data_IF_732051624022
#
_entry.id   IF_732051624022
#
_cell.length_a   1.000
_cell.length_b   1.000
_cell.length_c   1.000
_cell.angle_alpha   90.00
_cell.angle_beta   90.00
_cell.angle_gamma   90.00
#
_symmetry.space_group_name_H-M   'P 1'
#
loop_
_entity.id
_entity.type
_entity.pdbx_description
1 polymer ?
#
# COMPACT_ATOMS: atom_id res chain seq x y z
N UNK A 1 24.69 -17.91 12.58
CA UNK A 1 24.29 -18.03 11.06
C UNK A 1 22.63 -17.93 12.56
N UNK A 2 21.46 -17.46 11.63
CA UNK A 2 20.55 -17.61 12.08
C UNK A 2 19.52 -18.05 11.74
N UNK A 3 18.67 -18.32 12.70
CA UNK A 3 16.72 -18.87 12.41
C UNK A 3 16.05 -17.50 12.51
N UNK A 4 15.26 -17.62 11.64
CA UNK A 4 14.45 -16.54 11.60
C UNK A 4 12.86 -16.82 10.91
N UNK A 5 12.36 -16.59 11.36
CA UNK A 5 10.27 -16.67 10.95
C UNK A 5 10.44 -15.51 10.07
N UNK A 6 10.15 -15.90 8.91
CA UNK A 6 10.19 -14.79 7.87
C UNK A 6 8.60 -14.57 7.04
N UNK A 7 7.75 -13.74 6.25
CA UNK A 7 6.97 -14.10 5.70
C UNK A 7 7.46 -13.56 4.31
N UNK A 8 7.33 -14.45 3.04
CA UNK A 8 7.27 -14.08 1.74
C UNK A 8 5.99 -14.38 0.73
N UNK A 9 5.88 -13.24 0.36
CA UNK A 9 5.10 -13.30 -0.69
C UNK A 9 5.52 -13.36 -2.18
N UNK A 10 5.32 -14.25 -2.49
CA UNK A 10 5.88 -15.06 -4.13
C UNK A 10 4.85 -14.03 -4.70
N UNK A 11 5.30 -13.51 -5.55
CA UNK A 11 4.91 -12.83 -7.03
C UNK A 11 5.67 -14.10 -7.69
N UNK A 12 4.51 -14.48 -8.34
CA UNK A 12 4.36 -15.01 -9.63
C UNK A 12 4.86 -14.08 -10.21
N UNK A 13 6.31 -13.55 -11.10
CA UNK A 13 6.01 -13.25 -12.90
C UNK A 13 5.63 -14.56 -13.26
N UNK A 14 4.45 -13.78 -13.72
CA UNK A 14 3.59 -14.45 -15.28
C UNK A 14 4.85 -14.02 -16.31
N UNK A 15 5.99 -14.63 -16.37
CA UNK A 15 6.44 -14.90 -17.65
C UNK A 15 5.61 -15.42 -19.17
N UNK A 16 5.67 -14.61 -19.87
CA UNK A 16 5.01 -15.30 -21.20
C UNK A 16 3.56 -15.02 -21.22
N UNK A 17 3.00 -14.23 -21.65
CA UNK A 17 2.05 -14.01 -22.66
C UNK A 17 2.69 -12.47 -23.12
N UNK A 18 3.31 -12.59 -24.32
CA UNK A 18 3.67 -11.13 -25.37
C UNK A 18 2.07 -10.63 -25.48
N UNK A 19 2.17 -9.49 -24.39
CA UNK A 19 0.97 -8.63 -24.35
C UNK A 19 1.64 -7.89 -26.11
N UNK A 20 -0.09 -8.31 -27.15
CA UNK A 20 0.44 -7.65 -28.48
C UNK A 20 0.63 -5.88 -28.24
N UNK A 21 1.55 -4.95 -28.30
CA UNK A 21 1.80 -3.91 -27.47
C UNK A 21 1.10 -3.00 -28.76
N UNK A 22 0.78 -4.13 -30.03
CA UNK A 22 0.68 -2.96 -31.35
C UNK A 22 -0.77 -2.44 -31.38
N UNK A 23 -1.53 -2.86 -30.29
CA UNK A 23 -3.11 -2.21 -30.27
C UNK A 23 -3.40 -1.40 -29.39
N UNK A 24 -2.41 -1.12 -28.87
CA UNK A 24 -2.17 -0.09 -27.73
C UNK A 24 -1.94 1.28 -28.31
N UNK A 25 -3.22 1.71 -29.59
CA UNK A 25 -3.78 3.23 -30.13
C UNK A 25 -3.81 4.30 -28.88
N UNK A 26 -2.83 5.12 -29.51
CA UNK A 26 -2.39 6.81 -28.46
C UNK A 26 -2.85 6.50 -27.47
N UNK A 27 -1.32 6.75 -27.18
CA UNK A 27 -1.09 6.75 -25.66
C UNK A 27 -1.97 7.74 -24.51
N UNK A 28 -2.74 6.88 -23.81
CA UNK A 28 -3.02 7.22 -22.27
C UNK A 28 -2.16 7.86 -21.98
N UNK A 29 -2.47 9.56 -21.37
CA UNK A 29 -1.01 10.58 -20.99
C UNK A 29 -0.92 9.27 -19.72
N UNK A 30 0.41 9.27 -19.61
CA UNK A 30 0.65 8.66 -18.17
C UNK A 30 0.56 9.56 -17.60
N UNK A 31 -0.21 8.68 -16.38
CA UNK A 31 -0.27 9.48 -14.72
C UNK A 31 1.04 9.23 -14.14
N UNK A 32 1.13 9.96 -13.25
CA UNK A 32 1.87 10.44 -12.52
C UNK A 32 1.60 9.39 -11.36
N UNK A 33 2.18 8.28 -12.08
CA UNK A 33 1.61 6.71 -10.77
C UNK A 33 2.23 6.71 -9.32
N UNK A 34 3.10 7.07 -9.00
CA UNK A 34 3.77 7.22 -7.36
C UNK A 34 3.59 9.16 -7.88
N UNK A 35 2.78 9.62 -6.58
CA UNK A 35 3.22 11.13 -6.86
C UNK A 35 4.08 11.46 -5.42
N UNK A 36 4.93 12.22 -5.98
CA UNK A 36 6.03 13.07 -4.71
C UNK A 36 4.98 13.41 -3.96
N UNK A 37 4.16 14.16 -3.85
CA UNK A 37 3.10 14.72 -3.02
C UNK A 37 1.82 14.33 -3.15
N UNK A 38 1.43 13.91 -1.90
CA UNK A 38 0.12 13.23 -2.31
C UNK A 38 -1.23 15.03 -2.56
N UNK A 39 -1.08 16.01 -2.02
CA UNK A 39 -1.57 17.20 -1.85
C UNK A 39 -1.44 17.71 -3.62
N UNK A 40 -0.18 17.67 -4.07
CA UNK A 40 0.23 18.46 -5.31
C UNK A 40 -0.42 18.05 -6.79
N UNK A 41 -1.73 17.64 -6.79
CA UNK A 41 -2.04 16.62 -8.00
C UNK A 41 -2.20 17.90 -9.16
N UNK A 42 -2.27 17.98 -10.34
CA UNK A 42 -2.22 18.87 -11.37
C UNK A 42 -4.01 18.79 -11.38
N UNK A 43 -4.84 19.83 -11.89
CA UNK A 43 -6.16 19.90 -12.41
C UNK A 43 -6.44 18.37 -13.32
N UNK A 44 -5.28 18.28 -14.18
CA UNK A 44 -5.30 17.42 -15.37
C UNK A 44 -5.49 16.00 -14.85
N UNK A 45 -5.03 15.51 -13.92
CA UNK A 45 -4.19 14.13 -12.67
C UNK A 45 -5.77 14.00 -12.25
N UNK A 46 -6.77 14.67 -10.99
CA UNK A 46 -7.59 14.85 -10.61
C UNK A 46 -8.94 14.15 -11.75
N UNK A 47 -8.79 15.13 -12.86
CA UNK A 47 -9.83 15.51 -14.11
C UNK A 47 -9.64 13.41 -14.46
N UNK A 48 -8.47 13.37 -14.97
CA UNK A 48 -8.19 11.98 -15.47
C UNK A 48 -8.43 10.58 -14.52
N UNK A 49 -7.90 10.72 -13.01
CA UNK A 49 -8.50 9.93 -11.93
C UNK A 49 -10.25 10.04 -12.15
N UNK A 50 -10.61 10.77 -11.69
CA UNK A 50 -12.04 10.43 -11.19
C UNK A 50 -13.19 10.60 -12.26
N UNK A 51 -13.21 11.01 -13.63
CA UNK A 51 -13.71 11.42 -14.81
C UNK A 51 -13.05 10.56 -16.08
N UNK A 52 -11.95 10.00 -16.32
CA UNK A 52 -11.50 9.47 -17.07
C UNK A 52 -10.72 10.29 -18.25
N UNK A 53 -9.83 10.00 -18.92
CA UNK A 53 -9.32 10.95 -20.15
C UNK A 53 -9.97 11.51 -20.99
N UNK A 54 -11.06 10.98 -21.67
CA UNK A 54 -12.00 11.36 -22.32
C UNK A 54 -12.90 12.96 -22.11
N UNK A 55 -12.69 12.81 -20.15
CA UNK A 55 -13.42 13.86 -19.95
C UNK A 55 -12.17 15.36 -19.86
N UNK A 56 -11.28 14.86 -19.64
CA UNK A 56 -9.91 16.02 -19.95
C UNK A 56 -9.78 16.47 -20.86
N UNK A 57 -10.14 16.15 -21.92
CA UNK A 57 -9.79 16.48 -23.35
C UNK A 57 -10.85 17.25 -23.78
N UNK A 58 -12.70 16.84 -23.15
CA UNK A 58 -13.80 17.93 -23.53
C UNK A 58 -13.53 18.95 -22.70
N UNK A 59 -12.93 19.06 -21.23
CA UNK A 59 -12.94 20.42 -20.49
C UNK A 59 -11.55 20.90 -21.13
N UNK A 60 -10.37 20.57 -21.51
CA UNK A 60 -9.16 21.10 -22.59
C UNK A 60 -9.95 21.93 -23.40
N UNK A 61 -10.62 21.55 -24.28
CA UNK A 61 -11.71 22.01 -25.46
C UNK A 61 -12.21 23.49 -25.39
N UNK A 62 -12.64 23.43 -24.00
CA UNK A 62 -13.73 24.14 -23.36
C UNK A 62 -12.87 25.33 -22.70
N UNK A 63 -11.16 25.18 -22.07
CA UNK A 63 -10.67 25.82 -21.62
C UNK A 63 -10.10 26.76 -23.26
N UNK A 64 -9.31 25.97 -24.34
CA UNK A 64 -8.86 26.39 -25.11
C UNK A 64 -10.38 27.67 -25.81
N UNK A 65 -11.51 27.40 -25.85
CA UNK A 65 -12.23 29.03 -26.48
C UNK A 65 -13.04 29.63 -24.93
N UNK A 66 -11.70 29.49 -23.85
CA UNK A 66 -11.95 30.78 -23.03
C UNK A 66 -13.68 30.97 -22.13
N UNK A 67 -13.77 29.58 -22.61
CA UNK A 67 -15.73 29.41 -22.07
C UNK A 67 -15.41 29.10 -20.73
N UNK A 68 -14.31 29.26 -19.76
CA UNK A 68 -14.41 28.79 -18.27
C UNK A 68 -15.00 30.12 -17.19
N UNK A 69 -15.37 29.88 -16.39
CA UNK A 69 -16.03 30.32 -15.71
C UNK A 69 -16.91 29.74 -14.32
N UNK A 70 -17.75 30.33 -13.39
CA UNK A 70 -18.14 30.53 -12.44
C UNK A 70 -19.06 28.53 -12.12
N UNK A 71 -18.98 27.82 -13.28
CA UNK A 71 -19.27 26.46 -13.43
C UNK A 71 -18.39 25.82 -13.53
N UNK A 72 -17.18 26.04 -14.22
CA UNK A 72 -15.61 25.23 -14.08
C UNK A 72 -15.57 25.32 -12.90
N UNK A 73 -15.13 26.24 -12.10
CA UNK A 73 -14.70 26.37 -10.83
C UNK A 73 -15.76 25.11 -9.76
N UNK A 74 -16.87 25.33 -10.01
CA UNK A 74 -17.87 24.59 -9.48
C UNK A 74 -17.49 23.09 -9.47
N UNK A 75 -17.61 22.74 -10.51
CA UNK A 75 -16.95 21.15 -10.80
C UNK A 75 -15.38 21.25 -10.09
N UNK A 76 -14.84 21.93 -10.19
CA UNK A 76 -13.20 21.69 -9.66
C UNK A 76 -13.29 21.59 -7.93
N UNK A 77 -13.97 22.73 -7.28
CA UNK A 77 -14.45 21.99 -6.29
C UNK A 77 -15.36 20.50 -5.73
N UNK A 78 -16.20 20.34 -6.90
CA UNK A 78 -16.65 18.95 -6.08
C UNK A 78 -15.29 18.10 -6.57
N UNK A 79 -14.85 18.01 -7.42
CA UNK A 79 -13.39 17.16 -7.75
C UNK A 79 -12.75 16.93 -7.05
N UNK A 80 -11.78 18.05 -6.18
CA UNK A 80 -11.27 18.63 -5.29
C UNK A 80 -11.71 18.07 -4.00
N UNK A 81 -13.20 17.99 -3.53
CA UNK A 81 -13.37 17.27 -2.52
C UNK A 81 -13.60 16.24 -2.18
N UNK A 82 -13.41 15.70 -3.54
CA UNK A 82 -13.54 13.79 -3.59
C UNK A 82 -11.95 14.16 -3.39
N UNK A 83 -11.17 14.20 -3.98
CA UNK A 83 -9.73 14.03 -3.99
C UNK A 83 -9.29 14.13 -2.59
N UNK A 84 -9.23 15.27 -2.24
CA UNK A 84 -8.52 15.89 -1.01
C UNK A 84 -9.54 14.54 0.20
N UNK A 85 -10.71 14.00 0.23
CA UNK A 85 -11.07 13.12 1.49
C UNK A 85 -10.54 11.54 0.94
N UNK A 86 -10.49 11.54 -0.39
CA UNK A 86 -10.00 9.76 -1.01
C UNK A 86 -8.51 9.58 -0.56
N UNK A 87 -7.40 10.87 -0.73
CA UNK A 87 -6.25 11.22 -0.15
C UNK A 87 -6.49 11.68 1.07
N UNK A 88 -6.63 11.87 2.20
CA UNK A 88 -6.50 11.91 3.44
C UNK A 88 -7.45 10.40 4.47
N UNK A 89 -6.45 9.48 4.55
CA UNK A 89 -7.30 8.85 5.94
C UNK A 89 -7.61 9.28 7.20
N UNK A 90 -7.73 10.65 7.55
CA UNK A 90 -8.27 10.95 8.58
C UNK A 90 -9.50 11.83 8.12
N UNK A 91 -9.92 12.27 7.30
CA UNK A 91 -11.09 12.41 6.70
C UNK A 91 -11.56 11.36 6.13
N UNK A 92 -11.53 10.07 5.25
CA UNK A 92 -11.84 8.84 5.28
C UNK A 92 -12.51 8.13 6.80
N UNK A 93 -11.74 8.57 7.68
CA UNK A 93 -12.09 8.17 8.99
C UNK A 93 -13.31 8.77 9.72
N UNK A 94 -12.96 10.74 9.46
CA UNK A 94 -14.41 10.85 9.81
C UNK A 94 -15.70 10.29 9.40
N UNK A 95 -15.17 10.80 8.24
CA UNK A 95 -16.64 10.71 7.18
C UNK A 95 -17.60 9.30 7.05
N UNK A 96 -16.57 8.51 7.85
CA UNK A 96 -17.07 6.65 8.01
C UNK A 96 -17.70 7.07 9.76
N UNK A 97 -17.07 7.78 10.03
CA UNK A 97 -18.14 8.15 11.54
C UNK A 97 -19.51 8.71 11.73
N UNK A 98 -19.23 9.77 10.99
CA UNK A 98 -20.13 10.34 11.44
C UNK A 98 -21.05 10.89 9.73
N UNK A 99 -21.80 9.75 9.53
CA UNK A 99 -22.79 9.88 8.53
C UNK A 99 -23.47 10.93 8.28
N UNK A 100 -23.97 12.17 9.17
CA UNK A 100 -24.28 13.12 9.32
C UNK A 100 -23.59 14.15 7.96
N UNK A 101 -21.63 14.11 8.31
CA UNK A 101 -21.04 15.12 8.13
C UNK A 101 -20.71 14.80 6.17
N UNK A 102 -20.80 13.23 6.69
CA UNK A 102 -20.82 12.96 4.93
C UNK A 102 -21.85 13.08 3.97
N UNK A 103 -22.67 13.50 4.32
CA UNK A 103 -24.60 13.17 3.37
C UNK A 103 -24.15 14.91 3.35
N UNK A 104 -23.92 15.85 4.40
CA UNK A 104 -23.47 17.17 4.22
C UNK A 104 -22.68 17.51 3.02
N UNK A 105 -21.65 17.14 3.41
CA UNK A 105 -20.69 16.77 1.68
C UNK A 105 -21.09 16.43 0.41
N UNK A 106 -21.70 15.23 0.87
CA UNK A 106 -22.50 15.00 -0.46
C UNK A 106 -23.37 15.68 -1.06
N UNK A 107 -24.42 16.41 -0.48
CA UNK A 107 -25.50 16.81 -0.46
C UNK A 107 -24.40 18.29 -1.64
N UNK A 108 -24.00 18.80 -0.44
CA UNK A 108 -23.34 20.28 -1.20
C UNK A 108 -22.28 20.06 -2.58
N UNK A 109 -21.74 18.50 -2.72
CA UNK A 109 -20.96 18.60 -4.03
C UNK A 109 -22.41 18.34 -5.38
N UNK A 110 -23.88 17.07 -4.71
CA UNK A 110 -24.92 17.28 -5.60
C UNK A 110 -25.53 18.60 -5.95
N UNK A 111 -25.84 19.19 -5.31
CA UNK A 111 -26.10 21.15 -5.18
C UNK A 111 -25.16 21.39 -6.39
N UNK A 112 -24.22 21.83 -6.55
CA UNK A 112 -23.01 22.70 -7.29
C UNK A 112 -23.49 22.01 -8.13
N UNK A 113 -23.29 20.81 -8.68
CA UNK A 113 -23.44 19.57 -10.14
C UNK A 113 -25.25 20.30 -10.90
N UNK A 114 -26.05 20.29 -9.36
CA UNK A 114 -27.29 20.54 -10.19
C UNK A 114 -27.32 22.43 -10.62
N UNK A 115 -26.59 23.04 -10.26
CA UNK A 115 -26.37 24.70 -10.64
C UNK A 115 -25.50 24.96 -11.39
N UNK A 116 -24.42 23.50 -12.04
CA UNK A 116 -23.88 23.98 -13.10
C UNK A 116 -24.93 23.78 -14.75
N UNK A 117 -25.66 22.46 -14.21
CA UNK A 117 -26.84 22.15 -15.14
C UNK A 117 -27.82 23.11 -15.36
N UNK A 118 -28.02 23.51 -13.87
CA UNK A 118 -29.00 24.76 -13.96
C UNK A 118 -28.70 26.41 -15.30
N UNK A 119 -27.46 26.63 -15.09
CA UNK A 119 -26.70 27.44 -15.90
C UNK A 119 -27.02 27.03 -17.24
N UNK A 120 -26.35 26.11 -17.38
CA UNK A 120 -26.36 25.50 -18.62
C UNK A 120 -27.90 25.74 -19.80
N UNK A 121 -28.96 25.19 -18.74
CA UNK A 121 -30.03 25.00 -19.01
C UNK A 121 -30.82 26.95 -19.13
N UNK A 122 -30.01 28.05 -18.00
CA UNK A 122 -31.06 28.99 -18.23
C UNK A 122 -30.28 29.82 -19.06
N UNK A 123 -28.85 29.34 -19.83
CA UNK A 123 -28.39 29.97 -21.41
C UNK A 123 -28.51 29.97 -22.33
N UNK A 124 -29.24 28.83 -22.75
CA UNK A 124 -29.43 27.76 -24.16
C UNK A 124 -30.86 28.28 -24.18
N UNK A 125 -31.74 28.79 -23.02
CA UNK A 125 -32.95 29.94 -22.89
C UNK A 125 -32.74 30.89 -23.58
N UNK A 126 -31.60 31.76 -22.53
CA UNK A 126 -31.46 33.24 -23.62
C UNK A 126 -30.85 33.47 -24.68
N UNK A 127 -30.13 32.61 -25.39
CA UNK A 127 -29.14 32.98 -26.57
C UNK A 127 -29.56 32.38 -27.84
N UNK A 128 -30.92 32.41 -27.85
CA UNK A 128 -31.73 31.90 -29.06
C UNK A 128 -31.50 31.10 -29.82
N UNK A 129 -30.38 30.61 -30.25
CA UNK A 129 -29.66 29.63 -30.79
C UNK A 129 -28.34 29.07 -30.28
N UNK A 130 -28.99 27.90 -29.09
CA UNK A 130 -27.63 27.69 -28.59
C UNK A 130 -26.66 27.01 -28.73
N UNK A 131 -25.21 27.16 -28.69
CA UNK A 131 -24.14 26.70 -28.75
C UNK A 131 -24.24 25.00 -28.51
N UNK A 132 -24.76 24.07 -29.04
CA UNK A 132 -25.53 22.77 -28.95
C UNK A 132 -24.09 21.97 -28.70
N UNK A 133 -22.85 22.20 -29.16
CA UNK A 133 -21.92 21.55 -28.87
C UNK A 133 -21.36 21.85 -27.92
N UNK A 134 -21.11 22.88 -27.52
CA UNK A 134 -20.72 23.31 -25.69
C UNK A 134 -21.36 22.49 -25.12
N UNK A 135 -23.06 22.92 -24.77
CA UNK A 135 -24.04 22.27 -24.40
C UNK A 135 -23.95 20.81 -23.94
N UNK A 136 -23.47 20.31 -25.42
CA UNK A 136 -22.96 18.55 -24.54
C UNK A 136 -21.88 18.34 -24.28
N UNK A 137 -21.38 19.06 -24.62
CA UNK A 137 -20.18 19.22 -23.59
C UNK A 137 -20.36 18.95 -22.40
N UNK A 138 -20.66 20.40 -21.61
CA UNK A 138 -21.00 20.88 -20.09
C UNK A 138 -21.53 19.63 -19.84
N UNK A 139 -22.65 19.28 -20.40
CA UNK A 139 -23.72 17.64 -20.14
C UNK A 139 -23.21 16.69 -19.96
N UNK A 140 -21.88 16.20 -20.84
CA UNK A 140 -20.83 15.11 -20.53
C UNK A 140 -19.98 14.94 -19.06
N UNK A 141 -19.45 16.36 -19.50
CA UNK A 141 -18.92 16.77 -17.65
C UNK A 141 -19.54 16.59 -16.29
N UNK A 142 -20.69 17.07 -16.31
CA UNK A 142 -22.14 16.81 -15.13
C UNK A 142 -22.21 15.73 -14.91
N UNK A 143 -22.76 14.40 -16.26
CA UNK A 143 -23.10 13.24 -16.23
C UNK A 143 -21.55 12.38 -15.43
N UNK A 144 -20.92 12.84 -15.73
CA UNK A 144 -19.30 12.15 -15.59
C UNK A 144 -19.01 12.37 -14.04
N UNK A 145 -19.08 13.91 -13.26
CA UNK A 145 -18.99 14.01 -12.40
C UNK A 145 -20.04 13.70 -11.33
N UNK A 146 -21.40 13.41 -11.72
CA UNK A 146 -22.57 13.02 -10.85
C UNK A 146 -22.20 11.79 -10.88
N UNK A 147 -21.65 10.69 -11.62
CA UNK A 147 -21.17 9.94 -11.77
C UNK A 147 -19.90 9.40 -10.75
N UNK A 148 -19.23 10.38 -10.50
CA UNK A 148 -17.87 10.49 -9.41
C UNK A 148 -18.29 10.43 -8.37
N UNK A 149 -19.48 11.39 -8.02
CA UNK A 149 -20.16 11.64 -6.80
C UNK A 149 -20.81 10.23 -6.04
N UNK A 150 -21.46 9.70 -7.21
CA UNK A 150 -22.16 8.81 -6.40
C UNK A 150 -21.34 7.38 -6.54
N UNK A 151 -19.92 6.84 -7.34
CA UNK A 151 -19.08 6.14 -6.85
C UNK A 151 -18.25 6.68 -5.47
N UNK A 152 -18.35 7.68 -5.06
CA UNK A 152 -17.72 8.20 -3.80
C UNK A 152 -18.23 7.80 -2.50
N UNK A 153 -19.33 7.80 -2.38
CA UNK A 153 -20.55 7.72 -2.24
C UNK A 153 -20.42 6.01 -1.72
N UNK A 154 -20.78 5.44 -2.34
CA UNK A 154 -21.15 3.57 -2.39
C UNK A 154 -19.73 3.39 -1.56
N UNK A 155 -18.12 3.99 -2.03
CA UNK A 155 -17.12 3.43 -1.22
C UNK A 155 -16.77 3.45 0.08
N UNK A 156 -18.14 4.51 0.45
CA UNK A 156 -18.22 4.73 2.23
C UNK A 156 -18.70 3.74 3.00
N UNK A 157 -20.04 2.97 2.18
CA UNK A 157 -20.91 1.95 2.38
C UNK A 157 -19.73 0.53 2.40
N UNK A 158 -19.84 0.02 1.08
CA UNK A 158 -18.15 -0.83 0.97
C UNK A 158 -16.88 -1.05 1.79
N UNK A 159 -16.57 0.26 2.27
CA UNK A 159 -15.47 0.37 3.04
C UNK A 159 -16.18 0.19 4.22
N UNK A 160 -17.15 0.68 5.37
CA UNK A 160 -17.66 -0.31 6.45
C UNK A 160 -18.34 -1.39 6.22
N UNK A 161 -18.31 -1.99 5.43
CA UNK A 161 -18.75 -3.05 4.96
C UNK A 161 -17.86 -4.26 5.33
N UNK A 162 -16.48 -3.94 4.54
CA UNK A 162 -15.17 -4.33 5.07
C UNK A 162 -15.10 -4.46 5.95
N UNK A 163 -14.63 -3.40 7.06
CA UNK A 163 -14.15 -2.70 7.98
C UNK A 163 -14.86 -3.84 9.00
N UNK A 164 -16.23 -3.66 9.03
CA UNK A 164 -17.02 -5.07 9.88
C UNK A 164 -15.97 -6.39 9.40
N UNK A 165 -16.42 -6.75 8.22
CA UNK A 165 -16.26 -8.09 8.13
C UNK A 165 -15.02 -8.39 9.01
N UNK A 166 -13.90 -7.28 8.24
CA UNK A 166 -12.88 -7.33 8.65
C UNK A 166 -12.44 -7.65 10.21
N UNK A 167 -12.55 -6.77 10.95
CA UNK A 167 -13.06 -6.69 12.72
C UNK A 167 -13.16 -8.23 12.81
N UNK A 168 -14.28 -8.98 11.94
CA UNK A 168 -14.98 -10.30 12.98
C UNK A 168 -13.91 -11.19 12.07
N UNK A 169 -13.18 -11.05 11.11
CA UNK A 169 -12.59 -12.54 10.37
C UNK A 169 -11.19 -12.13 11.33
N UNK A 170 -10.32 -10.96 11.16
CA UNK A 170 -9.14 -11.00 11.82
C UNK A 170 -8.90 -10.98 13.57
N UNK A 171 -9.97 -10.71 14.04
CA UNK A 171 -9.92 -10.43 15.51
C UNK A 171 -10.06 -11.78 15.95
N UNK A 172 -10.43 -12.98 15.44
CA UNK A 172 -10.30 -14.10 15.69
C UNK A 172 -8.98 -14.74 15.87
N UNK A 173 -7.75 -13.89 15.33
CA UNK A 173 -6.37 -14.39 14.48
C UNK A 173 -5.51 -13.64 15.80
N UNK A 174 -5.81 -12.86 15.62
CA UNK A 174 -5.31 -11.66 16.72
C UNK A 174 -6.04 -11.19 17.56
N UNK A 175 -5.27 -10.54 18.84
CA UNK A 175 -5.50 -9.38 19.90
C UNK A 175 -6.46 -8.24 18.68
N UNK A 176 -7.40 -7.68 19.07
CA UNK A 176 -8.16 -6.55 18.16
C UNK A 176 -7.38 -5.29 17.86
N UNK A 177 -6.81 -5.30 19.10
CA UNK A 177 -5.80 -3.90 19.61
C UNK A 177 -4.84 -4.11 18.03
N UNK A 178 -4.39 -5.10 17.56
CA UNK A 178 -3.27 -5.41 17.02
C UNK A 178 -4.16 -5.22 15.04
N UNK A 179 -5.55 -5.13 15.38
CA UNK A 179 -6.00 -4.82 13.98
C UNK A 179 -6.38 -3.10 13.72
N UNK A 180 -5.58 -2.83 13.40
CA UNK A 180 -5.73 -0.91 12.85
C UNK A 180 -6.47 -0.49 11.84
N UNK A 181 -7.18 0.21 11.68
CA UNK A 181 -7.82 0.84 10.86
C UNK A 181 -7.76 2.33 10.58
N UNK A 182 -6.72 2.78 11.98
CA UNK A 182 -7.41 3.97 11.94
C UNK A 182 -6.38 4.85 11.22
N UNK A 183 -6.48 6.36 10.34
CA UNK A 183 -5.54 7.09 9.91
C UNK A 183 -4.22 7.31 10.30
N UNK A 184 -3.87 7.25 11.29
CA UNK A 184 -1.98 7.01 12.02
C UNK A 184 -1.53 6.04 11.54
N UNK A 185 -1.90 5.04 11.68
CA UNK A 185 -1.73 3.43 11.58
C UNK A 185 -1.31 3.22 9.65
N UNK A 186 -2.41 3.66 9.29
CA UNK A 186 -2.41 3.62 7.65
C UNK A 186 -1.26 4.80 7.20
N UNK A 187 -1.39 5.90 7.64
CA UNK A 187 0.12 6.84 7.22
C UNK A 187 1.05 6.41 8.02
N UNK A 188 1.23 6.20 8.86
CA UNK A 188 2.55 5.59 9.05
C UNK A 188 3.48 4.06 8.14
N UNK A 189 2.40 3.22 7.70
CA UNK A 189 2.37 2.55 6.78
C UNK A 189 2.10 2.76 4.87
N UNK A 190 2.28 3.70 5.06
CA UNK A 190 2.19 4.15 2.97
C UNK A 190 3.20 4.31 2.37
N UNK A 191 4.34 4.28 3.13
CA UNK A 191 5.73 4.52 2.30
C UNK A 191 6.74 3.15 2.75
N UNK A 192 8.04 3.36 2.32
CA UNK A 192 9.09 2.81 2.53
C UNK A 192 10.58 3.89 2.30
N UNK A 193 11.85 3.25 2.22
CA UNK A 193 12.60 4.09 1.73
C UNK A 193 12.61 4.75 0.47
N UNK A 194 12.13 4.15 -0.48
CA UNK A 194 12.16 4.94 -1.68
C UNK A 194 11.17 6.13 -1.91
N UNK A 195 10.43 6.38 -0.73
CA UNK A 195 9.60 7.60 -0.65
C UNK A 195 8.59 7.27 -1.73
N UNK A 196 8.22 6.52 -1.94
CA UNK A 196 7.00 5.62 -2.93
C UNK A 196 5.75 6.39 -2.19
N UNK A 197 4.40 6.37 -2.77
CA UNK A 197 3.20 6.85 -1.43
C UNK A 197 1.96 6.23 -2.87
N UNK A 198 1.57 5.27 -3.00
CA UNK A 198 0.79 4.76 -4.23
C UNK A 198 -0.51 4.78 -3.69
N UNK A 199 -0.66 4.15 -2.77
CA UNK A 199 -1.86 4.12 -2.04
C UNK A 199 -1.95 3.79 -0.11
N UNK A 200 -2.86 4.13 0.37
CA UNK A 200 -2.39 3.88 2.09
C UNK A 200 -3.43 2.59 1.94
N UNK A 201 -2.55 1.91 3.04
CA UNK A 201 -3.39 0.24 3.51
C UNK A 201 -4.89 0.50 3.96
N UNK A 202 -5.22 -0.40 3.25
CA UNK A 202 -6.81 -0.68 4.13
C UNK A 202 -6.76 -0.64 5.76
N UNK A 203 -6.20 -2.27 6.07
CA UNK A 203 -5.77 -2.24 7.26
C UNK A 203 -3.92 -2.49 8.01
N UNK A 204 -3.75 -2.00 9.08
CA UNK A 204 -2.33 -2.60 9.30
C UNK A 204 -2.71 -3.82 10.59
N UNK A 205 -2.01 -5.09 10.78
CA UNK A 205 -2.28 -5.64 11.43
C UNK A 205 -0.46 -6.34 12.25
N UNK A 206 -0.61 -6.21 13.37
CA UNK A 206 0.66 -5.93 14.15
C UNK A 206 0.38 -7.35 15.29
N UNK A 207 1.15 -8.84 14.51
CA UNK A 207 0.67 -9.73 15.29
C UNK A 207 1.64 -9.97 16.36
N UNK A 208 1.13 -10.61 17.87
CA UNK A 208 1.95 -10.77 18.81
C UNK A 208 3.17 -11.72 18.78
N UNK A 209 2.49 -12.49 18.59
CA UNK A 209 3.41 -13.84 17.60
C UNK A 209 3.48 -14.37 16.42
N UNK A 210 4.10 -14.75 16.06
CA UNK A 210 4.78 -15.62 14.55
C UNK A 210 3.29 -16.69 14.46
N UNK A 211 2.94 -17.54 15.64
CA UNK A 211 1.90 -18.07 15.05
C UNK A 211 0.20 -17.37 14.98
N UNK A 212 0.27 -16.35 15.42
CA UNK A 212 -0.45 -15.74 14.31
C UNK A 212 -0.46 -15.46 13.03
N UNK A 213 0.53 -15.15 12.29
CA UNK A 213 0.88 -14.70 10.69
C UNK A 213 -0.15 -15.44 10.15
N UNK A 214 0.23 -17.00 10.22
CA UNK A 214 -0.64 -17.87 9.24
C UNK A 214 -1.95 -17.65 9.81
N UNK A 215 -2.86 -17.78 10.65
CA UNK A 215 -4.20 -17.22 10.50
C UNK A 215 -4.45 -16.00 9.71
N UNK A 216 -3.91 -14.81 10.38
CA UNK A 216 -3.90 -13.66 9.62
C UNK A 216 -3.63 -13.69 8.16
N UNK A 217 -2.69 -14.38 7.89
CA UNK A 217 -2.54 -14.53 6.56
C UNK A 217 -4.21 -15.19 5.60
N UNK A 218 -4.25 -16.33 5.97
CA UNK A 218 -5.70 -16.78 5.53
C UNK A 218 -6.80 -16.02 5.78
N UNK A 219 -6.87 -15.65 6.43
CA UNK A 219 -7.72 -14.44 6.68
C UNK A 219 -8.05 -12.99 6.19
N UNK A 220 -7.01 -12.96 5.10
CA UNK A 220 -6.74 -11.73 4.30
C UNK A 220 -6.93 -11.86 3.39
N UNK A 221 -6.45 -13.38 2.63
CA UNK A 221 -7.03 -14.38 1.71
C UNK A 221 -8.61 -13.89 1.29
N UNK A 222 -9.21 -14.68 2.62
CA UNK A 222 -10.36 -14.57 2.75
C UNK A 222 -11.77 -13.41 2.50
N UNK A 223 -10.72 -12.31 2.75
CA UNK A 223 -11.61 -11.09 3.08
C UNK A 223 -10.90 -10.39 1.05
N UNK A 224 -10.11 -10.94 0.44
CA UNK A 224 -9.64 -10.26 -0.83
C UNK A 224 -9.08 -9.48 -0.44
N UNK A 225 -7.86 -9.98 0.45
CA UNK A 225 -7.06 -8.43 0.79
C UNK A 225 -5.48 -8.48 0.33
N UNK A 226 -4.62 -7.17 -0.66
CA UNK A 226 -3.51 -7.61 -1.20
C UNK A 226 -2.69 -7.58 0.46
N UNK A 227 -1.75 -8.69 0.59
CA UNK A 227 -1.00 -8.68 1.31
C UNK A 227 0.48 -8.00 1.22
N UNK A 228 0.79 -6.97 2.59
CA UNK A 228 2.41 -6.67 2.41
C UNK A 228 3.23 -6.85 3.15
N UNK A 229 4.11 -7.71 3.87
CA UNK A 229 4.90 -8.17 4.85
C UNK A 229 5.74 -6.63 5.33
N UNK A 230 6.15 -5.97 6.04
CA UNK A 230 6.50 -4.93 6.46
C UNK A 230 7.39 -5.46 7.88
N UNK A 231 9.05 -5.28 7.37
CA UNK A 231 9.53 -5.03 9.06
C UNK A 231 10.03 -3.58 9.09
N UNK A 232 11.16 -3.12 9.36
CA UNK A 232 11.65 -1.37 9.63
C UNK A 232 10.85 -0.11 8.29
N UNK A 233 10.66 -1.05 6.97
CA UNK A 233 10.52 -0.03 5.60
C UNK A 233 11.83 0.43 5.64
N UNK A 234 12.68 0.10 5.72
CA UNK A 234 13.84 0.51 5.19
C UNK A 234 14.53 -0.04 3.63
N UNK A 235 13.65 -0.94 3.02
CA UNK A 235 14.08 -0.93 1.80
C UNK A 235 14.02 0.07 0.48
N UNK A 236 14.43 -0.28 -0.54
CA UNK A 236 14.69 0.55 -1.82
C UNK A 236 13.86 0.10 -3.04
N UNK A 237 12.97 -0.91 -2.91
CA UNK A 237 12.42 -1.58 -3.72
C UNK A 237 11.07 -1.77 -4.00
N UNK A 238 10.35 -0.93 -3.16
CA UNK A 238 8.86 -0.37 -2.89
C UNK A 238 8.17 -1.88 -2.54
N UNK A 239 8.84 -2.54 -1.75
CA UNK A 239 8.22 -4.09 -1.68
C UNK A 239 7.54 -3.56 -0.42
N UNK A 240 7.58 -2.52 0.39
CA UNK A 240 6.77 -2.78 1.67
C UNK A 240 5.69 -1.04 1.22
N UNK A 241 5.25 -0.65 0.33
CA UNK A 241 4.16 0.21 -0.03
C UNK A 241 3.08 -0.82 -0.25
N UNK A 242 2.17 -0.41 -0.07
CA UNK A 242 0.53 -0.35 -0.54
C UNK A 242 0.71 0.07 -2.10
N UNK A 243 -0.40 -1.12 -3.04
CA UNK A 243 -0.04 -0.49 -3.84
C UNK A 243 -1.99 -0.40 -4.33
N UNK A 244 -2.71 -1.35 -3.79
CA UNK A 244 -3.97 -1.15 -3.76
C UNK A 244 -4.87 -0.17 -2.27
N UNK A 245 -6.05 0.38 -2.39
CA UNK A 245 -6.55 0.33 -1.42
C UNK A 245 -7.40 -0.91 -0.56
N UNK A 246 -7.36 -2.01 -1.00
CA UNK A 246 -7.39 -3.02 -0.53
C UNK A 246 -6.23 -3.77 0.03
N UNK A 247 -4.89 -3.09 0.80
CA UNK A 247 -4.12 -3.72 0.67
C UNK A 247 -3.71 -3.89 2.78
N UNK A 248 -3.74 -5.23 2.93
CA UNK A 248 -3.22 -5.32 4.51
C UNK A 248 -1.68 -5.41 4.77
N UNK A 249 -1.14 -4.51 5.35
CA UNK A 249 -0.09 -4.57 6.12
C UNK A 249 0.19 -5.38 7.25
N UNK A 250 1.01 -6.56 6.79
CA UNK A 250 1.89 -6.82 8.05
C UNK A 250 2.58 -6.53 8.70
N UNK A 251 2.69 -5.87 9.80
CA UNK A 251 3.54 -5.78 10.60
C UNK A 251 4.22 -6.54 11.45
N UNK A 252 6.00 -6.59 11.18
CA UNK A 252 6.43 -7.65 11.96
C UNK A 252 7.04 -7.24 13.42
N UNK A 253 6.50 -5.83 13.66
CA UNK A 253 7.25 -5.48 15.16
C UNK A 253 7.58 -5.84 16.15
N UNK A 254 6.36 -6.74 16.50
CA UNK A 254 6.19 -7.30 17.69
C UNK A 254 6.63 -9.05 17.74
N UNK A 255 7.21 -9.09 16.60
CA UNK A 255 8.08 -10.78 16.18
C UNK A 255 9.62 -10.31 16.87
N UNK A 256 9.77 -10.19 18.09
CA UNK A 256 11.01 -9.30 18.55
C UNK A 256 12.02 -10.58 19.06
N UNK A 257 11.40 -11.85 19.80
CA UNK A 257 12.02 -12.84 20.19
C UNK A 257 13.71 -12.84 19.74
N UNK A 258 14.34 -13.19 20.54
CA UNK A 258 15.81 -12.93 20.45
C UNK A 258 16.33 -14.09 20.82
N UNK A 259 16.97 -15.03 20.84
CA UNK A 259 17.84 -16.32 21.76
C UNK A 259 19.18 -15.79 22.12
N UNK A 260 19.61 -16.18 23.03
CA UNK A 260 21.01 -16.16 23.30
C UNK A 260 21.87 -16.69 22.13
N UNK A 261 23.19 -16.30 21.87
CA UNK A 261 24.23 -17.13 21.18
C UNK A 261 24.82 -18.63 21.80
N UNK A 262 24.39 -19.68 20.74
CA UNK A 262 24.59 -20.87 20.36
C UNK A 262 25.23 -21.16 20.05
N UNK A 263 26.39 -22.92 20.08
CA UNK A 263 26.71 -23.38 19.10
C UNK A 263 25.87 -24.47 18.73
N UNK A 264 25.28 -24.76 17.51
CA UNK A 264 25.10 -26.09 16.90
C UNK A 264 25.76 -26.46 15.66
N UNK A 265 25.77 -27.85 15.37
CA UNK A 265 26.21 -28.98 14.62
C UNK A 265 25.00 -28.23 13.26
N UNK A 266 25.70 -27.99 11.81
CA UNK A 266 24.72 -27.70 10.65
C UNK A 266 24.70 -28.84 10.03
N UNK A 267 25.37 -29.99 10.08
CA UNK A 267 25.05 -31.48 9.57
C UNK A 267 26.12 -32.16 10.73
N UNK A 268 26.08 -33.93 10.29
CA UNK A 268 26.04 -34.39 11.16
C UNK A 268 27.46 -34.84 11.10
N UNK A 269 28.37 -34.96 12.37
CA UNK A 269 29.69 -34.79 12.74
C UNK A 269 30.34 -33.61 12.26
N UNK A 270 30.27 -32.42 11.95
CA UNK A 270 30.48 -30.69 11.54
C UNK A 270 30.73 -30.02 12.99
N UNK A 271 31.57 -29.81 12.96
CA UNK A 271 31.72 -28.24 14.02
C UNK A 271 30.89 -27.56 14.04
N UNK A 272 30.06 -27.55 15.42
CA UNK A 272 29.74 -26.26 15.90
C UNK A 272 29.77 -25.24 15.48
N UNK A 273 29.00 -24.62 14.59
CA UNK A 273 29.12 -22.99 14.53
C UNK A 273 28.15 -22.30 15.49
N UNK A 274 28.26 -21.11 15.94
CA UNK A 274 27.79 -20.00 16.45
C UNK A 274 26.86 -19.62 15.91
N UNK A 275 24.90 -19.72 16.08
CA UNK A 275 24.00 -19.24 15.30
C UNK A 275 23.02 -18.54 16.97
N UNK A 276 22.32 -17.77 16.29
CA UNK A 276 21.03 -17.21 16.67
C UNK A 276 19.79 -17.44 16.49
N UNK A 277 18.64 -17.30 17.33
CA UNK A 277 17.74 -17.64 16.95
C UNK A 277 17.02 -16.71 17.03
N UNK A 278 16.25 -15.45 15.97
CA UNK A 278 15.80 -14.36 15.64
C UNK A 278 14.39 -14.00 15.04
N UNK A 279 13.42 -13.98 15.40
CA UNK A 279 11.98 -13.41 15.40
C UNK A 279 12.14 -12.12 14.26
N UNK A 280 11.02 -12.38 13.15
CA UNK A 280 10.80 -11.07 11.83
C UNK A 280 10.98 -9.98 12.16
N UNK A 281 10.80 -9.31 13.50
CA UNK A 281 10.75 -7.78 13.50
C UNK A 281 12.12 -7.49 14.58
N UNK A 282 12.67 -8.58 14.84
CA UNK A 282 14.43 -7.72 15.74
C UNK A 282 14.81 -6.93 15.12
N UNK A 283 15.45 -5.99 15.52
CA UNK A 283 16.35 -4.92 15.00
C UNK A 283 17.39 -5.30 14.75
N UNK A 284 18.12 -5.25 13.52
CA UNK A 284 19.51 -5.44 13.42
C UNK A 284 20.57 -5.45 14.10
N UNK A 285 20.51 -4.27 14.58
CA UNK A 285 21.49 -3.82 15.50
C UNK A 285 21.60 -4.63 16.86
N UNK A 286 20.08 -5.21 17.41
CA UNK A 286 20.04 -6.20 18.60
C UNK A 286 21.27 -7.31 18.21
N UNK A 287 20.98 -7.75 17.05
CA UNK A 287 21.48 -9.00 16.80
C UNK A 287 23.38 -8.73 17.00
N UNK A 288 23.74 -7.73 16.40
CA UNK A 288 24.76 -7.09 16.07
C UNK A 288 25.47 -7.15 17.36
N UNK A 289 24.66 -6.30 18.54
CA UNK A 289 24.88 -6.40 19.95
C UNK A 289 25.06 -7.68 20.39
N UNK A 290 24.56 -8.59 20.24
CA UNK A 290 24.20 -10.34 20.89
C UNK A 290 25.25 -10.51 20.74
N UNK A 291 25.87 -10.63 19.23
CA UNK A 291 26.76 -11.27 18.48
C UNK A 291 28.60 -10.76 19.03
N UNK A 292 28.34 -9.22 19.25
CA UNK A 292 29.57 -8.73 20.17
C UNK A 292 30.09 -9.10 21.25
N UNK A 293 29.18 -8.89 22.23
CA UNK A 293 28.65 -9.41 23.82
C UNK A 293 29.37 -10.91 23.97
N UNK A 294 28.98 -11.78 22.96
CA UNK A 294 29.61 -13.18 22.19
C UNK A 294 30.41 -13.17 21.93
N UNK A 295 30.88 -12.23 21.76
CA UNK A 295 32.59 -12.12 21.55
C UNK A 295 32.76 -12.47 19.77
N UNK A 296 31.91 -12.17 18.84
CA UNK A 296 31.34 -12.59 17.71
C UNK A 296 31.48 -11.38 16.71
N UNK A 297 31.25 -11.52 15.53
CA UNK A 297 30.66 -10.59 14.58
C UNK A 297 29.72 -11.14 13.96
N UNK A 298 28.33 -10.33 13.57
CA UNK A 298 27.55 -10.72 12.88
C UNK A 298 27.65 -9.97 11.48
N UNK A 299 28.00 -11.15 10.40
CA UNK A 299 28.36 -10.54 8.88
C UNK A 299 27.40 -9.54 8.30
N UNK A 300 25.43 -9.77 8.66
CA UNK A 300 24.84 -8.99 8.11
C UNK A 300 24.60 -7.38 8.80
N UNK A 301 25.48 -6.68 8.03
CA UNK A 301 25.09 -4.51 8.57
C UNK A 301 25.09 -3.72 7.51
N UNK A 302 23.99 -4.38 7.04
CA UNK A 302 23.51 -2.86 6.22
C UNK A 302 23.83 -1.32 6.74
N UNK A 303 22.92 -0.50 5.91
CA UNK A 303 23.45 0.65 6.57
C UNK A 303 22.48 0.97 7.60
N UNK A 304 21.27 0.52 7.19
CA UNK A 304 19.65 0.84 7.62
C UNK A 304 20.22 -0.17 9.26
N UNK A 305 20.84 -0.95 10.09
CA UNK A 305 20.95 -1.72 10.99
C UNK A 305 20.29 -1.45 12.07
N UNK A 306 20.10 -0.04 12.26
CA UNK A 306 19.66 1.05 13.41
C UNK A 306 17.99 0.83 13.15
N UNK A 307 17.62 0.41 12.16
CA UNK A 307 15.87 0.78 11.98
C UNK A 307 15.31 -0.82 10.84
N UNK A 308 16.46 -1.39 10.71
CA UNK A 308 15.97 -2.97 9.44
C UNK A 308 15.85 -3.80 10.22
N UNK A 309 14.83 -4.95 9.94
CA UNK A 309 15.06 -5.93 11.09
C UNK A 309 15.49 -7.35 10.40
N UNK A 310 15.52 -8.42 10.97
CA UNK A 310 15.91 -9.44 10.21
C UNK A 310 14.96 -10.06 9.25
N UNK A 311 13.35 -10.34 9.79
CA UNK A 311 12.87 -10.75 8.37
C UNK A 311 13.21 -9.51 7.22
N UNK A 312 12.73 -8.45 7.26
CA UNK A 312 13.36 -7.97 6.11
C UNK A 312 14.60 -7.87 5.11
N UNK A 313 15.99 -8.11 6.20
CA UNK A 313 17.10 -8.74 5.76
C UNK A 313 17.36 -9.85 5.00
N UNK A 314 16.70 -11.19 5.59
CA UNK A 314 16.41 -12.44 5.23
C UNK A 314 15.34 -12.12 3.82
N UNK A 315 14.72 -11.54 3.62
CA UNK A 315 13.47 -11.40 2.26
C UNK A 315 14.48 -11.00 1.30
N UNK A 316 15.04 -9.84 1.58
CA UNK A 316 15.55 -9.17 0.84
C UNK A 316 17.12 -9.47 0.25
N UNK A 317 17.66 -10.47 0.56
CA UNK A 317 18.80 -10.94 1.07
C UNK A 317 19.86 -10.11 1.50
N UNK A 318 19.97 -8.99 2.21
CA UNK A 318 21.00 -8.10 2.95
C UNK A 318 22.03 -8.74 2.91
N UNK A 319 22.72 -7.38 2.59
CA UNK A 319 24.18 -7.24 2.76
C UNK A 319 24.51 -6.45 3.86
N UNK A 320 25.93 -5.65 3.51
CA UNK A 320 26.64 -4.79 4.07
C UNK A 320 28.23 -3.91 3.91
N UNK A 321 28.42 -3.53 4.74
CA UNK A 321 30.38 -3.74 4.21
C UNK A 321 31.19 -4.59 4.19
N UNK A 322 30.50 -5.56 5.18
CA UNK A 322 31.32 -6.86 5.37
C UNK A 322 30.93 -7.99 4.79
N UNK A 323 29.74 -7.77 3.65
CA UNK A 323 29.51 -8.37 3.06
C UNK A 323 30.20 -8.90 1.63
N UNK A 324 31.58 -8.21 1.61
CA UNK A 324 32.54 -8.68 0.73
C UNK A 324 33.36 -9.95 1.46
N UNK A 325 33.40 -9.96 2.43
CA UNK A 325 34.34 -10.77 3.40
C UNK A 325 33.36 -12.03 3.94
N UNK A 326 31.97 -11.89 4.31
CA UNK A 326 31.50 -12.74 4.69
C UNK A 326 29.43 -13.20 4.26
N UNK A 327 29.79 -12.44 3.43
CA UNK A 327 28.42 -12.53 2.12
C UNK A 327 27.30 -11.87 2.88
N UNK A 328 26.03 -12.51 2.27
CA UNK A 328 24.44 -11.60 2.30
C UNK A 328 24.15 -12.37 3.54
N UNK A 329 22.74 -12.06 3.87
CA UNK A 329 21.96 -13.00 4.78
C UNK A 329 21.63 -14.26 4.17
N UNK A 330 21.63 -14.77 3.11
CA UNK A 330 21.84 -16.02 2.33
C UNK A 330 22.59 -16.95 2.84
N UNK A 331 24.00 -16.29 2.96
CA UNK A 331 24.85 -17.00 3.08
C UNK A 331 25.19 -17.06 4.50
N UNK A 332 24.18 -16.36 5.20
CA UNK A 332 24.66 -16.56 6.49
C UNK A 332 23.60 -17.11 7.54
N UNK A 333 22.67 -17.82 6.70
CA UNK A 333 20.83 -18.71 7.03
C UNK A 333 21.44 -19.65 7.51
N UNK A 334 21.25 -20.02 8.55
CA UNK A 334 21.04 -22.00 8.73
C UNK A 334 19.57 -22.15 8.49
N UNK A 335 18.58 -22.14 9.16
CA UNK A 335 16.95 -22.17 8.59
C UNK A 335 16.30 -21.04 8.91
N UNK A 336 15.10 -20.51 8.01
CA UNK A 336 13.98 -20.02 8.50
C UNK A 336 12.67 -20.23 7.95
N UNK A 337 11.82 -19.84 8.97
CA UNK A 337 10.34 -20.23 7.97
C UNK A 337 9.45 -19.51 7.81
N UNK A 338 8.79 -19.24 6.64
CA UNK A 338 7.78 -17.99 6.29
C UNK A 338 6.06 -18.43 6.27
N UNK A 339 5.41 -18.32 5.94
CA UNK A 339 3.73 -18.14 5.67
C UNK A 339 3.87 -18.25 4.30
N UNK A 340 3.69 -18.89 3.75
CA UNK A 340 3.26 -19.21 1.89
C UNK A 340 1.96 -18.23 1.83
N UNK A 341 2.07 -18.13 0.36
CA UNK A 341 0.68 -17.27 -0.34
C UNK A 341 -0.94 -18.18 0.34
N UNK A 342 -0.75 -19.60 0.33
CA UNK A 342 -1.75 -20.37 0.45
C UNK A 342 -2.12 -20.90 2.04
N UNK A 343 -1.28 -19.99 2.78
CA UNK A 343 -1.55 -19.58 4.83
C UNK A 343 -0.70 -21.18 4.89
N UNK A 344 0.24 -21.50 4.18
CA UNK A 344 0.61 -22.91 4.98
C UNK A 344 2.16 -22.42 5.36
N UNK A 345 2.30 -23.15 6.50
CA UNK A 345 4.51 -22.96 6.81
C UNK A 345 5.51 -23.65 5.82
N UNK A 346 6.08 -23.00 5.70
CA UNK A 346 7.56 -23.71 4.40
C UNK A 346 8.36 -23.41 5.71
N UNK A 347 8.99 -24.50 6.22
CA UNK A 347 10.43 -24.79 6.90
C UNK A 347 11.32 -25.09 5.85
N UNK A 348 12.70 -23.80 5.89
CA UNK A 348 13.88 -24.26 4.99
C UNK A 348 14.72 -24.70 5.89
N UNK A 349 15.57 -25.67 5.90
CA UNK A 349 17.06 -25.58 6.71
C UNK A 349 18.50 -26.48 6.18
N UNK A 350 19.27 -25.30 6.17
CA UNK A 350 20.65 -26.34 5.06
C UNK A 350 21.01 -27.11 5.84
N UNK A 351 21.42 -27.91 4.91
CA UNK A 351 21.80 -29.45 4.75
C UNK A 351 23.55 -29.36 4.68
N UNK A 352 23.80 -29.08 3.24
CA UNK A 352 25.19 -28.62 2.63
C UNK A 352 25.20 -27.26 2.14
N UNK A 353 26.55 -26.85 3.12
CA UNK A 353 27.13 -25.71 2.63
C UNK A 353 28.29 -25.68 2.86
N UNK A 354 28.93 -25.39 1.22
CA UNK A 354 30.11 -24.54 1.23
C UNK A 354 30.67 -23.24 1.84
N UNK A 355 30.74 -23.16 3.08
CA UNK A 355 31.60 -22.55 4.00
C UNK A 355 32.59 -21.83 3.19
N UNK A 356 32.85 -21.60 1.69
CA UNK A 356 34.33 -21.67 1.51
C UNK A 356 34.92 -20.25 1.25
#
# INVERSE_FOLDING_TARGET
>A
MLRCGSILVHMEVLTDRSIDVTGLSAVAPRLREIPYNYTSFSDREIVIRLLGAPMWRVLNELRGERRTGRSARMLFEVLGDIWVVERNPYLQDDMLENPKRRQLLIDAMRHRLREIDKRRADRALAEGDPDKERDSKVSQLVTAATEAVARFERAFAETASLRRSARRVLGRRTHPDNVLFGGFARVAHVTDATDWRVEYPFVVLCPDTEEEVRGLVAACIELGLTIIPRGGGTGYTGGAVPLTARTAVINTEKLERLSAVERIAIHDGGDPVPTIDSGAGVVTKRVMDAAEQAGLVFAVDPTSADASCIGGNVAMNAGGKKAVLWGTALDNLVSWRMVTPDADWLEVTRRDHNLG
#
